data_IF_195146871577
#
_entry.id   IF_195146871577
#
_cell.length_a   1.000
_cell.length_b   1.000
_cell.length_c   1.000
_cell.angle_alpha   90.00
_cell.angle_beta   90.00
_cell.angle_gamma   90.00
#
_symmetry.space_group_name_H-M   'P 1'
#
loop_
_entity.id
_entity.type
_entity.pdbx_description
1 polymer ?
#
# COMPACT_ATOMS: atom_id res chain seq x y z
N UNK A 1 -9.59 -11.74 -2.48
CA UNK A 1 -10.72 -11.58 -1.12
C UNK A 1 -11.75 -10.23 -2.10
N UNK A 2 -13.00 -10.39 -1.99
CA UNK A 2 -13.95 -8.84 -1.91
C UNK A 2 -14.47 -8.08 -0.34
N UNK A 3 -14.36 -7.35 -0.24
CA UNK A 3 -14.36 -6.68 1.03
C UNK A 3 -15.87 -6.46 0.86
N UNK A 4 -16.43 -6.86 2.39
CA UNK A 4 -17.88 -6.83 2.61
C UNK A 4 -18.44 -5.03 2.06
N UNK A 5 -20.00 -5.14 2.07
CA UNK A 5 -19.94 -4.18 1.68
C UNK A 5 -20.42 -2.81 2.74
N UNK A 6 -20.22 -3.13 4.01
CA UNK A 6 -19.91 -2.34 5.30
C UNK A 6 -18.46 -1.69 5.01
N UNK A 7 -17.50 -2.63 5.03
CA UNK A 7 -16.16 -2.38 5.39
C UNK A 7 -15.88 -1.37 3.61
N UNK A 8 -16.20 -2.40 2.40
CA UNK A 8 -15.95 -0.77 1.35
C UNK A 8 -16.75 0.35 1.29
N UNK A 9 -17.89 0.86 2.02
CA UNK A 9 -18.33 2.04 2.13
C UNK A 9 -17.55 2.65 3.56
N UNK A 10 -17.13 2.31 4.51
CA UNK A 10 -16.32 2.64 5.39
C UNK A 10 -14.89 2.92 4.41
N UNK A 11 -14.36 2.77 3.84
CA UNK A 11 -12.97 2.93 3.12
C UNK A 11 -13.20 3.90 1.70
N UNK A 12 -14.57 4.60 1.45
CA UNK A 12 -14.62 5.16 0.50
C UNK A 12 -15.54 6.49 1.30
N UNK A 13 -15.17 6.41 2.88
CA UNK A 13 -15.74 7.74 3.92
C UNK A 13 -15.06 8.63 3.90
N UNK A 14 -15.26 9.76 4.11
CA UNK A 14 -14.78 10.84 4.30
C UNK A 14 -13.92 11.21 5.26
N UNK A 15 -13.44 10.29 6.72
CA UNK A 15 -13.28 10.33 7.52
C UNK A 15 -11.65 9.14 7.36
N UNK A 16 -11.98 8.12 6.38
CA UNK A 16 -10.54 7.35 5.83
C UNK A 16 -10.08 8.40 4.65
N UNK A 17 -10.38 8.83 3.91
CA UNK A 17 -9.94 9.66 3.04
C UNK A 17 -8.92 10.82 4.44
N UNK A 18 -9.93 11.25 5.06
CA UNK A 18 -8.77 12.30 6.09
C UNK A 18 -7.50 11.71 6.86
N UNK A 19 -7.79 10.41 7.03
CA UNK A 19 -6.76 9.09 7.73
C UNK A 19 -5.33 9.37 7.04
N UNK A 20 -5.69 9.35 5.18
CA UNK A 20 -4.87 8.94 4.37
C UNK A 20 -4.33 10.16 4.00
N UNK A 21 -4.87 10.87 3.76
CA UNK A 21 -3.97 12.79 3.55
C UNK A 21 -3.64 12.89 4.78
N UNK A 22 -3.73 13.66 5.64
CA UNK A 22 -3.40 13.93 6.97
C UNK A 22 -2.45 12.83 8.38
N UNK A 23 -2.70 11.91 8.37
CA UNK A 23 -2.22 10.66 8.72
C UNK A 23 -1.07 9.52 8.32
N UNK A 24 -1.38 9.40 7.26
CA UNK A 24 -0.33 8.24 6.20
C UNK A 24 0.57 8.69 5.44
N UNK A 25 0.11 9.62 4.22
CA UNK A 25 1.08 10.27 3.22
C UNK A 25 1.63 11.36 4.10
N UNK A 26 1.03 12.67 4.65
CA UNK A 26 1.67 13.68 5.70
C UNK A 26 2.75 12.89 6.66
N UNK A 27 2.78 12.00 7.57
CA UNK A 27 3.29 11.06 8.09
C UNK A 27 4.56 10.75 7.48
N UNK A 28 4.26 10.35 6.54
CA UNK A 28 5.82 9.71 5.39
C UNK A 28 6.23 10.47 4.58
N UNK A 29 5.78 11.58 4.54
CA UNK A 29 6.11 13.27 4.29
C UNK A 29 7.33 13.38 4.93
N UNK A 30 6.75 13.20 6.47
CA UNK A 30 7.96 13.62 7.73
C UNK A 30 9.07 12.72 8.15
N UNK A 31 8.96 11.52 7.27
CA UNK A 31 9.90 10.79 7.03
C UNK A 31 10.61 10.88 5.97
N UNK A 32 10.42 11.61 5.24
CA UNK A 32 11.32 11.88 3.32
C UNK A 32 10.71 11.19 2.41
N UNK A 33 9.35 10.74 2.69
CA UNK A 33 8.55 10.23 1.61
C UNK A 33 8.37 11.89 0.25
N UNK A 34 9.24 11.86 -1.18
CA UNK A 34 9.28 12.63 -1.79
C UNK A 34 8.57 11.81 -2.97
N UNK A 35 7.43 12.18 -3.71
CA UNK A 35 6.89 11.83 -4.92
C UNK A 35 7.58 12.13 -6.09
N UNK A 36 8.28 13.78 -5.73
CA UNK A 36 9.21 14.37 -7.45
C UNK A 36 9.69 13.88 -8.08
N UNK A 37 9.01 13.49 -9.63
CA UNK A 37 9.72 12.84 -10.73
C UNK A 37 10.22 11.21 -9.80
N UNK A 38 9.57 10.98 -9.43
CA UNK A 38 9.77 9.55 -9.79
C UNK A 38 8.40 8.73 -10.05
N UNK A 39 8.87 7.32 -10.72
CA UNK A 39 8.23 6.33 -11.07
C UNK A 39 7.48 5.35 -9.82
N UNK A 40 6.17 5.54 -9.49
CA UNK A 40 5.07 5.16 -8.76
C UNK A 40 4.55 4.22 -8.86
N UNK A 41 4.11 3.24 -8.11
CA UNK A 41 3.50 2.28 -7.51
C UNK A 41 2.91 1.70 -6.38
N UNK A 42 1.39 2.00 -6.31
CA UNK A 42 0.52 2.07 -5.82
C UNK A 42 -0.19 0.58 -5.34
N UNK A 43 0.09 0.13 -4.69
CA UNK A 43 -0.72 -1.78 -4.27
C UNK A 43 -2.19 -1.28 -3.60
N UNK A 44 -3.28 -1.92 -3.81
CA UNK A 44 -4.80 -1.72 -3.54
C UNK A 44 -5.08 -0.18 -3.36
N UNK A 45 -4.77 0.27 -4.89
CA UNK A 45 -5.35 2.18 -4.89
C UNK A 45 -6.64 2.01 -4.72
N UNK A 46 -7.41 1.33 -5.15
CA UNK A 46 -9.22 1.61 -4.87
C UNK A 46 -9.62 2.61 -6.04
N UNK A 47 -10.37 3.40 -5.32
CA UNK A 47 -10.90 4.59 -6.23
C UNK A 47 -10.56 5.79 -6.39
N UNK A 48 -8.92 5.49 -6.14
CA UNK A 48 -8.14 6.30 -6.66
C UNK A 48 -7.55 7.53 -5.63
N UNK A 49 -8.27 7.64 -4.33
CA UNK A 49 -8.56 8.91 -3.64
C UNK A 49 -6.78 9.79 -3.20
N UNK A 50 -6.15 8.45 -2.75
CA UNK A 50 -4.17 8.91 -2.77
C UNK A 50 -3.72 9.08 -4.03
N UNK A 51 -4.18 8.37 -4.85
CA UNK A 51 -3.45 8.73 -6.91
C UNK A 51 -4.02 10.41 -6.85
N UNK A 52 -5.30 11.08 -6.79
CA UNK A 52 -5.31 11.82 -6.69
C UNK A 52 -4.64 13.57 -5.41
N UNK A 53 -4.30 13.05 -4.64
CA UNK A 53 -3.19 13.76 -3.81
C UNK A 53 -1.63 13.43 -4.39
N UNK A 54 -1.13 12.42 -4.71
CA UNK A 54 0.81 11.99 -4.92
C UNK A 54 0.43 12.45 -5.89
N UNK A 55 -0.55 12.73 -7.46
CA UNK A 55 -0.04 13.32 -8.71
C UNK A 55 0.11 15.12 -8.11
N UNK A 56 -0.21 15.53 -7.50
CA UNK A 56 -0.18 17.15 -7.25
C UNK A 56 1.66 17.23 -6.86
N UNK A 57 2.04 16.18 -6.03
CA UNK A 57 3.35 16.39 -6.22
C UNK A 57 3.98 16.29 -7.55
N UNK A 58 4.06 16.02 -8.62
CA UNK A 58 4.23 16.12 -9.85
C UNK A 58 5.62 14.66 -10.05
N UNK A 59 5.01 13.24 -9.93
CA UNK A 59 6.11 12.00 -9.60
C UNK A 59 5.59 12.33 -11.35
N UNK A 60 6.98 11.35 -11.84
CA UNK A 60 7.11 11.48 -13.14
C UNK A 60 6.54 10.40 -13.98
N UNK A 61 5.48 9.43 -13.20
CA UNK A 61 4.60 7.80 -13.24
C UNK A 61 3.72 7.72 -12.36
N UNK A 62 2.65 7.79 -12.34
CA UNK A 62 2.03 6.66 -10.90
C UNK A 62 1.36 5.75 -12.20
N UNK A 63 1.31 4.48 -11.14
CA UNK A 63 0.54 3.11 -11.26
C UNK A 63 0.20 2.68 -10.64
N UNK A 64 -0.92 3.07 -10.30
CA UNK A 64 -2.12 2.18 -9.15
C UNK A 64 -3.10 0.55 -9.59
N UNK A 65 -2.98 -0.30 -8.51
CA UNK A 65 -2.98 -1.75 -9.09
C UNK A 65 -4.10 -1.82 -7.76
N UNK A 66 -5.51 -2.25 -7.93
CA UNK A 66 -6.70 -2.92 -7.47
C UNK A 66 -7.37 -4.32 -7.87
N UNK A 67 -7.62 -5.29 -6.99
CA UNK A 67 -8.15 -6.80 -7.49
C UNK A 67 -9.67 -6.07 -7.88
N UNK A 68 -9.90 -5.10 -7.62
CA UNK A 68 -11.35 -4.89 -8.15
C UNK A 68 -12.21 -3.49 -8.95
N UNK A 69 -12.22 -4.33 -10.15
CA UNK A 69 -12.39 -3.42 -11.26
C UNK A 69 -13.14 -2.71 -11.31
N UNK A 70 -14.25 -2.29 -10.03
CA UNK A 70 -15.82 -1.41 -9.81
C UNK A 70 -14.53 -0.19 -9.02
N UNK A 71 -13.57 -0.27 -8.42
CA UNK A 71 -12.71 0.85 -7.77
C UNK A 71 -11.90 1.64 -8.66
N UNK A 72 -11.28 0.48 -9.69
CA UNK A 72 -10.50 1.15 -10.82
C UNK A 72 -11.34 2.13 -11.99
N UNK A 73 -12.67 1.47 -12.20
CA UNK A 73 -13.49 2.60 -12.86
C UNK A 73 -13.38 4.09 -12.37
N UNK A 74 -13.75 3.71 -11.26
CA UNK A 74 -13.86 5.34 -10.50
C UNK A 74 -12.31 6.03 -10.12
N UNK A 75 -11.75 5.50 -10.50
CA UNK A 75 -10.07 6.18 -10.07
C UNK A 75 -9.98 6.32 -11.54
N UNK A 76 -10.18 5.70 -12.59
CA UNK A 76 -10.26 6.18 -14.24
C UNK A 76 -11.27 7.04 -14.28
N UNK A 77 -12.13 7.19 -13.84
CA UNK A 77 -12.95 8.45 -14.05
C UNK A 77 -12.90 9.81 -13.27
N UNK A 78 -11.86 10.17 -11.83
CA UNK A 78 -11.58 10.80 -11.90
C UNK A 78 -10.37 12.02 -12.86
N UNK A 79 -9.74 10.86 -14.12
CA UNK A 79 -9.14 12.07 -15.54
C UNK A 79 -7.80 12.13 -14.75
N UNK A 80 -6.98 11.93 -14.30
CA UNK A 80 -5.62 12.18 -13.64
C UNK A 80 -4.70 11.77 -14.49
N UNK A 81 -4.24 12.88 -14.70
CA UNK A 81 -2.78 13.09 -15.84
C UNK A 81 -1.46 12.30 -15.04
N UNK A 82 -0.78 11.46 -15.59
CA UNK A 82 0.42 10.70 -15.66
C UNK A 82 -0.12 9.65 -14.67
N UNK A 83 -1.70 9.43 -14.52
CA UNK A 83 -2.11 8.25 -13.53
C UNK A 83 -2.16 6.99 -14.01
N UNK A 84 -2.10 6.00 -13.99
CA UNK A 84 -2.64 4.45 -14.98
C UNK A 84 -3.29 3.42 -13.68
N UNK A 85 -4.29 2.78 -14.03
CA UNK A 85 -5.14 2.18 -13.05
C UNK A 85 -4.67 1.02 -13.54
N UNK A 86 -4.18 -0.22 -12.92
CA UNK A 86 -4.84 -1.37 -14.04
C UNK A 86 -4.70 -2.66 -12.67
N UNK A 87 -6.01 -3.70 -13.54
CA UNK A 87 -6.43 -4.73 -12.54
C UNK A 87 -5.16 -5.64 -12.14
N UNK A 88 -5.04 -5.91 -11.28
CA UNK A 88 -4.32 -6.78 -10.71
C UNK A 88 -4.31 -7.29 -9.25
N UNK A 89 -3.78 -8.31 -8.76
CA UNK A 89 -3.19 -9.25 -7.54
C UNK A 89 -1.58 -8.54 -6.77
N UNK A 90 -2.04 -7.85 -5.78
CA UNK A 90 -0.20 -7.27 -5.23
C UNK A 90 0.48 -8.53 -4.88
N UNK A 91 -0.03 -9.74 -5.09
CA UNK A 91 0.69 -10.78 -5.05
C UNK A 91 1.38 -11.27 -5.97
N UNK A 92 1.09 -10.55 -7.19
CA UNK A 92 1.48 -10.79 -8.31
C UNK A 92 1.81 -9.41 -9.43
N UNK A 93 2.93 -8.78 -9.26
CA UNK A 93 3.37 -7.99 -10.35
C UNK A 93 4.25 -8.34 -11.42
N UNK A 94 4.07 -9.83 -11.73
CA UNK A 94 4.69 -10.22 -12.93
C UNK A 94 5.01 -9.66 -14.39
N UNK A 95 3.60 -8.93 -14.13
CA UNK A 95 3.44 -7.89 -15.65
C UNK A 95 4.31 -6.68 -15.63
N UNK A 96 4.69 -6.50 -14.58
CA UNK A 96 6.04 -5.44 -14.53
C UNK A 96 7.47 -5.86 -14.76
N UNK A 97 8.28 -5.00 -15.39
CA UNK A 97 9.50 -5.46 -15.63
C UNK A 97 10.21 -5.08 -13.81
N UNK A 98 11.21 -5.96 -13.83
CA UNK A 98 12.42 -5.66 -13.10
C UNK A 98 13.31 -4.15 -13.16
N UNK A 99 13.18 -3.78 -11.44
CA UNK A 99 13.80 -2.67 -11.44
C UNK A 99 12.48 -1.26 -12.61
N UNK A 100 11.53 -1.20 -12.58
CA UNK A 100 10.57 -0.69 -12.84
C UNK A 100 10.35 0.54 -11.88
N UNK A 101 10.14 1.11 -10.72
CA UNK A 101 9.65 1.96 -10.03
C UNK A 101 10.86 2.32 -9.05
N UNK A 102 10.87 3.73 -8.94
CA UNK A 102 11.51 4.27 -8.03
C UNK A 102 11.03 3.95 -5.79
N UNK A 103 9.22 4.36 -6.34
CA UNK A 103 8.94 3.98 -5.27
C UNK A 103 7.68 3.01 -4.89
N UNK A 104 7.51 2.10 -3.74
CA UNK A 104 6.14 1.54 -4.08
C UNK A 104 5.45 2.07 -2.34
N UNK A 105 4.14 2.03 -2.42
CA UNK A 105 3.56 2.37 -1.33
C UNK A 105 1.90 1.75 -1.03
N UNK A 106 2.22 1.51 0.36
CA UNK A 106 0.33 0.78 0.51
C UNK A 106 0.20 1.14 1.27
N UNK A 107 -1.48 1.82 1.61
CA UNK A 107 -2.09 2.19 2.79
C UNK A 107 -3.41 1.49 2.99
N UNK A 108 -3.21 0.35 4.25
CA UNK A 108 -4.16 -0.35 4.80
C UNK A 108 -4.82 -1.39 3.69
N UNK A 109 -4.32 -2.06 2.91
CA UNK A 109 -4.50 -3.44 2.30
C UNK A 109 -3.82 -4.60 2.18
N UNK A 110 -2.92 -4.32 2.98
CA UNK A 110 -1.64 -5.59 2.75
C UNK A 110 -2.41 -7.14 3.93
N UNK A 111 -2.69 -6.50 4.67
CA UNK A 111 -4.07 -7.55 5.64
C UNK A 111 -5.16 -8.34 4.97
N UNK A 112 -5.31 -7.68 3.76
CA UNK A 112 -6.05 -8.70 2.63
C UNK A 112 -5.97 -9.36 1.51
N UNK A 113 -4.45 -9.31 1.40
CA UNK A 113 -3.56 -10.07 0.65
C UNK A 113 -3.09 -11.36 0.91
N UNK A 114 -3.52 -12.32 0.76
CA UNK A 114 -3.43 -13.75 0.94
C UNK A 114 -1.58 -14.16 0.59
N UNK A 115 -1.04 -13.66 0.06
CA UNK A 115 0.03 -13.77 -0.92
C UNK A 115 1.35 -12.41 -0.27
N UNK A 116 0.85 -11.99 0.80
CA UNK A 116 1.66 -10.89 0.98
C UNK A 116 3.22 -10.86 1.15
N UNK A 117 3.88 -12.43 1.02
CA UNK A 117 4.85 -13.07 1.21
C UNK A 117 5.47 -12.80 -0.21
N UNK A 118 4.97 -13.05 -1.15
CA UNK A 118 4.90 -12.80 -2.35
C UNK A 118 5.10 -11.82 -3.28
N UNK A 119 4.12 -10.66 -2.64
CA UNK A 119 4.17 -8.83 -2.73
C UNK A 119 5.50 -8.33 -2.36
N UNK A 120 5.67 -8.91 -0.95
CA UNK A 120 7.63 -8.50 -0.53
C UNK A 120 8.16 -8.79 -1.49
N UNK A 121 8.58 -10.23 -2.55
CA UNK A 121 9.69 -10.56 -3.28
C UNK A 121 9.17 -9.76 -4.39
N UNK A 122 8.04 -10.00 -4.81
CA UNK A 122 7.71 -8.55 -6.46
C UNK A 122 8.08 -7.12 -6.18
N UNK A 123 7.73 -6.88 -4.94
CA UNK A 123 8.11 -5.42 -4.32
C UNK A 123 9.52 -5.35 -4.54
N UNK A 124 10.37 -6.08 -4.21
CA UNK A 124 11.54 -5.91 -4.37
C UNK A 124 12.12 -6.06 -5.53
N UNK A 125 11.63 -7.14 -6.29
CA UNK A 125 12.61 -7.07 -7.92
C UNK A 125 11.75 -6.14 -8.79
N UNK A 126 10.44 -5.41 -8.29
CA UNK A 126 10.40 -4.10 -9.23
C UNK A 126 10.83 -2.84 -8.93
N UNK A 127 11.30 -3.05 -7.65
CA UNK A 127 12.10 -1.63 -7.38
C UNK A 127 13.20 -1.09 -7.89
N UNK A 128 13.91 -0.15 -8.50
CA UNK A 128 15.25 -0.08 -8.43
C UNK A 128 16.46 -0.15 -7.38
N UNK A 129 16.87 -0.30 -7.63
CA UNK A 129 18.68 -0.17 -6.57
C UNK A 129 18.04 0.95 -5.59
N UNK A 130 18.26 1.52 -4.83
CA UNK A 130 18.25 2.30 -3.71
C UNK A 130 16.46 2.94 -3.45
N UNK A 131 15.53 1.91 -4.08
CA UNK A 131 13.79 2.62 -4.13
C UNK A 131 13.29 2.20 -3.20
N UNK A 132 12.16 2.92 -2.88
CA UNK A 132 11.87 2.95 -1.56
C UNK A 132 10.78 2.20 -1.44
N UNK A 133 10.19 1.77 -0.20
CA UNK A 133 8.46 1.27 -0.26
C UNK A 133 8.18 1.58 1.16
N UNK A 134 6.60 2.50 1.18
CA UNK A 134 6.27 2.80 2.10
C UNK A 134 4.65 1.97 2.33
N UNK A 135 4.99 1.61 3.68
CA UNK A 135 3.79 0.53 3.94
C UNK A 135 3.01 1.13 5.51
N UNK A 136 2.45 1.63 5.40
CA UNK A 136 1.05 1.57 6.64
C UNK A 136 -0.04 0.44 6.63
N UNK A 137 0.01 -0.56 7.42
CA UNK A 137 -0.93 -1.39 7.61
C UNK A 137 -1.61 -1.71 9.50
N UNK A 138 -2.79 -2.57 9.38
CA UNK A 138 -3.18 -3.14 10.26
C UNK A 138 -2.18 -4.39 10.66
N UNK A 139 -2.03 -4.40 11.89
CA UNK A 139 -1.88 -5.95 12.56
C UNK A 139 -2.85 -6.87 12.71
N UNK A 140 -2.55 -8.14 13.65
CA UNK A 140 -3.32 -8.92 13.35
C UNK A 140 -4.19 -8.65 13.69
N UNK A 141 -4.03 -8.00 15.24
CA UNK A 141 -4.53 -7.31 16.99
C UNK A 141 -5.48 -6.38 16.18
N UNK A 142 -4.79 -5.39 15.31
CA UNK A 142 -5.32 -4.02 14.82
C UNK A 142 -6.84 -5.15 14.07
N UNK A 143 -6.34 -5.73 13.10
CA UNK A 143 -7.81 -6.67 12.42
C UNK A 143 -8.90 -7.08 13.37
N UNK A 144 -8.59 -7.96 14.53
CA UNK A 144 -9.54 -8.23 15.43
C UNK A 144 -9.77 -7.10 16.17
N UNK A 145 -9.36 -5.97 16.09
CA UNK A 145 -10.09 -5.47 17.03
C UNK A 145 -11.36 -4.52 16.04
N UNK A 146 -10.80 -3.59 14.56
CA UNK A 146 -11.77 -3.86 13.85
C UNK A 146 -13.17 -4.42 13.65
N UNK A 147 -12.79 -5.97 13.78
CA UNK A 147 -13.54 -6.55 13.51
C UNK A 147 -14.69 -6.77 15.04
N UNK A 148 -14.15 -6.55 15.66
CA UNK A 148 -14.92 -6.93 16.62
C UNK A 148 -15.88 -5.36 17.41
N UNK A 149 -15.20 -4.26 16.80
CA UNK A 149 -15.90 -3.00 16.80
C UNK A 149 -17.27 -2.67 15.64
N UNK A 150 -16.49 -3.18 14.54
CA UNK A 150 -17.37 -2.70 13.25
C UNK A 150 -18.04 -3.43 12.98
N UNK A 151 -18.03 -5.15 13.26
CA UNK A 151 -18.33 -6.44 12.64
C UNK A 151 -18.21 -6.90 11.27
N UNK A 152 -16.98 -6.39 11.07
CA UNK A 152 -16.09 -6.86 9.88
C UNK A 152 -16.16 -8.39 10.01
N UNK A 153 -15.76 -8.98 9.19
CA UNK A 153 -15.26 -10.55 9.08
C UNK A 153 -14.10 -10.41 8.19
N UNK A 154 -12.80 -10.43 8.53
CA UNK A 154 -11.27 -10.62 8.15
C UNK A 154 -10.78 -12.24 7.69
N UNK A 155 -10.31 -12.54 7.46
CA UNK A 155 -9.80 -13.76 6.51
C UNK A 155 -8.35 -13.65 7.56
N UNK A 156 -8.31 -15.09 8.15
CA UNK A 156 -7.32 -14.99 9.53
C UNK A 156 -6.16 -15.49 8.45
N UNK A 157 -6.18 -16.24 7.78
CA UNK A 157 -4.62 -16.40 7.02
C UNK A 157 -3.74 -15.18 5.98
N UNK A 158 -4.48 -14.10 5.75
CA UNK A 158 -3.64 -13.09 5.42
C UNK A 158 -2.79 -12.54 6.34
N UNK A 159 -3.54 -12.70 7.63
CA UNK A 159 -3.43 -12.26 9.03
C UNK A 159 -1.58 -12.24 9.26
N UNK A 160 -1.26 -11.03 9.85
CA UNK A 160 0.29 -10.49 10.46
C UNK A 160 0.90 -9.69 11.37
N UNK A 161 2.12 -10.13 11.98
CA UNK A 161 2.06 -9.28 13.18
C UNK A 161 3.44 -8.42 12.60
N UNK A 162 3.45 -7.07 12.93
CA UNK A 162 4.40 -6.58 12.42
C UNK A 162 6.21 -6.71 12.09
N UNK A 163 6.51 -7.42 13.54
CA UNK A 163 7.63 -8.77 13.76
C UNK A 163 7.40 -9.85 12.22
N UNK A 164 6.39 -10.49 11.80
CA UNK A 164 6.37 -11.33 11.23
C UNK A 164 6.56 -10.37 9.16
N UNK A 165 6.12 -9.41 9.25
CA UNK A 165 5.79 -8.91 7.89
C UNK A 165 7.70 -8.06 8.08
N UNK A 166 7.68 -7.51 9.22
CA UNK A 166 9.06 -6.80 9.14
C UNK A 166 10.71 -8.24 8.49
N UNK A 167 10.67 -9.38 8.99
CA UNK A 167 11.75 -10.42 9.16
C UNK A 167 11.02 -10.85 8.08
N UNK A 168 10.21 -11.50 7.25
CA UNK A 168 9.83 -11.37 5.63
C UNK A 168 10.43 -10.41 4.66
N UNK A 169 9.71 -9.17 5.13
CA UNK A 169 10.74 -8.03 3.73
C UNK A 169 12.18 -8.56 4.14
N UNK A 170 12.78 -8.25 5.24
CA UNK A 170 14.36 -8.77 5.24
C UNK A 170 14.45 -9.68 4.69
N UNK A 171 14.15 -10.71 4.50
CA UNK A 171 14.17 -11.89 3.92
C UNK A 171 14.10 -11.88 2.29
N UNK A 172 13.06 -10.95 1.96
CA UNK A 172 13.28 -10.81 0.50
C UNK A 172 14.37 -9.59 0.09
N UNK A 173 14.85 -9.01 1.12
CA UNK A 173 16.54 -8.34 0.73
C UNK A 173 15.87 -6.67 1.24
N UNK A 174 14.84 -6.33 1.85
CA UNK A 174 14.76 -4.78 2.16
C UNK A 174 15.91 -4.43 3.30
N UNK A 175 16.30 -3.34 3.37
CA UNK A 175 17.16 -3.15 4.71
C UNK A 175 15.09 -2.11 5.41
N UNK A 176 15.60 -2.29 6.62
CA UNK A 176 14.38 -1.29 7.48
C UNK A 176 14.98 -0.09 7.68
N UNK A 177 14.74 1.18 7.08
CA UNK A 177 15.11 2.48 7.40
C UNK A 177 14.35 3.11 8.68
N UNK A 178 12.90 3.18 8.62
CA UNK A 178 12.38 3.22 9.54
C UNK A 178 10.79 2.96 9.90
N UNK A 179 10.86 2.65 11.15
CA UNK A 179 9.15 2.17 11.51
C UNK A 179 8.58 2.89 12.58
N UNK A 180 7.56 2.64 12.79
CA UNK A 180 6.68 3.12 14.18
C UNK A 180 5.05 2.25 14.30
N UNK A 181 4.99 2.27 15.06
CA UNK A 181 3.71 1.34 15.78
C UNK A 181 3.13 1.97 17.03
N UNK A 182 1.42 1.95 16.54
CA UNK A 182 0.78 2.53 17.19
C UNK A 182 0.01 1.62 18.51
N UNK A 183 -0.01 1.60 19.53
CA UNK A 183 -0.46 0.52 20.64
C UNK A 183 -0.36 -1.33 20.02
N UNK A 184 0.59 -1.38 18.97
CA UNK A 184 0.57 -2.87 18.36
C UNK A 184 -0.67 -3.07 18.08
N UNK A 185 -1.22 -2.31 17.38
CA UNK A 185 -2.68 -2.20 16.37
C UNK A 185 -2.76 -1.98 14.82
N UNK A 186 -1.55 -0.94 14.67
CA UNK A 186 -1.09 -0.44 12.86
C UNK A 186 0.22 -0.80 13.29
N UNK A 187 0.78 -0.32 12.38
CA UNK A 187 2.60 -0.33 11.94
C UNK A 187 2.77 0.88 10.63
N UNK A 188 3.91 1.16 11.05
CA UNK A 188 4.25 1.87 9.56
C UNK A 188 5.25 1.58 9.40
N UNK A 189 6.14 1.40 8.21
CA UNK A 189 7.73 0.75 7.66
C UNK A 189 7.93 2.26 6.78
N UNK A 190 9.30 2.07 6.51
CA UNK A 190 10.06 2.69 5.42
C UNK A 190 10.92 1.85 5.40
N UNK A 191 10.94 0.89 4.14
CA UNK A 191 11.92 0.16 3.44
C UNK A 191 12.84 0.66 1.93
N UNK A 192 14.08 0.18 2.11
CA UNK A 192 14.83 0.28 0.96
C UNK A 192 15.56 -0.36 0.11
N UNK A 193 15.41 -0.92 -1.05
CA UNK A 193 16.10 -1.45 -1.62
C UNK A 193 17.81 -1.47 -1.99
N UNK A 194 18.76 -2.25 -1.39
CA UNK A 194 19.57 -1.83 -1.46
C UNK A 194 20.25 -1.27 -2.86
N UNK A 195 21.22 -0.47 -2.59
CA UNK A 195 22.06 -0.09 -3.85
C UNK A 195 23.05 -1.23 -3.75
N UNK A 196 23.03 -1.92 -5.47
CA UNK A 196 23.55 -2.54 -5.74
C UNK A 196 24.86 -2.84 -6.37
#
# INVERSE_FOLDING_TARGET
MKLSLKEYDAMQSGWRKWINEHMEISGFKAWGMDFTGKDILEVGCGSGYSASLIVKDHPKSYTGIDIMPEQLEKAEALGLRDARFVQGDAADLSRFEDERFDMIVDFMILHHVEGWRSFLKEAYRVLRPGGEMYINDLTRKGVHLTDFVFRWDHAEEPLFSMKEFEQQARKSGFVTVKRCNYAGLDFCFKFQKAEG
#
